data_IF_764920974921
#
_entry.id   IF_764920974921
#
_cell.length_a   1.000
_cell.length_b   1.000
_cell.length_c   1.000
_cell.angle_alpha   90.00
_cell.angle_beta   90.00
_cell.angle_gamma   90.00
#
_symmetry.space_group_name_H-M   'P 1'
#
loop_
_entity.id
_entity.type
_entity.pdbx_description
1 polymer ?
#
# COMPACT_ATOMS: atom_id res chain seq x y z
N UNK A 1 -1.29 15.07 -27.76
CA UNK A 1 -1.81 15.26 -26.80
C UNK A 1 -2.02 13.97 -26.07
N UNK A 2 -0.74 13.61 -25.00
CA UNK A 2 -0.52 12.24 -24.99
C UNK A 2 -1.35 12.36 -23.34
N UNK A 3 -2.22 11.97 -22.80
CA UNK A 3 -2.69 11.89 -21.14
C UNK A 3 -1.42 11.09 -20.51
N UNK A 4 -1.12 12.13 -19.89
CA UNK A 4 -0.22 10.97 -18.54
C UNK A 4 -1.47 9.93 -18.08
N UNK A 5 -1.11 8.72 -18.47
CA UNK A 5 -1.96 7.75 -17.57
C UNK A 5 -1.21 8.06 -16.27
N UNK A 6 -1.64 8.20 -15.46
CA UNK A 6 -1.64 8.36 -13.85
C UNK A 6 -1.20 7.27 -13.67
N UNK A 7 0.24 6.25 -13.07
CA UNK A 7 0.24 5.41 -12.61
C UNK A 7 -0.62 5.05 -11.23
N UNK A 8 -1.90 4.61 -11.56
CA UNK A 8 -2.58 4.04 -10.60
C UNK A 8 -1.92 3.12 -10.01
N UNK A 9 -1.34 3.07 -8.96
CA UNK A 9 -0.83 1.98 -8.09
C UNK A 9 -2.19 1.07 -7.98
N UNK A 10 -1.96 -0.49 -8.58
CA UNK A 10 -2.64 -1.40 -8.14
C UNK A 10 -2.12 -2.41 -6.81
N UNK A 11 -2.79 -2.26 -5.66
CA UNK A 11 -2.82 -2.84 -4.94
C UNK A 11 -3.36 -4.23 -4.60
N UNK A 12 -2.98 -5.24 -3.99
CA UNK A 12 -3.40 -6.75 -4.37
C UNK A 12 -4.68 -6.69 -2.72
N UNK A 13 -5.65 -6.77 -2.38
CA UNK A 13 -6.52 -7.21 -1.57
C UNK A 13 -7.22 -8.11 -1.34
N UNK A 14 -7.44 -8.85 0.05
CA UNK A 14 -8.77 -9.72 -0.09
C UNK A 14 -9.88 -9.28 0.00
N UNK A 15 -11.31 -10.00 -0.77
CA UNK A 15 -12.63 -9.52 -0.78
C UNK A 15 -13.07 -10.41 0.78
N UNK A 16 -13.92 -9.50 1.29
CA UNK A 16 -14.21 -9.59 2.78
C UNK A 16 -15.78 -9.95 2.35
N UNK A 17 -16.36 -9.71 1.54
CA UNK A 17 -17.80 -10.02 0.84
C UNK A 17 -17.99 -10.00 -0.82
N UNK A 18 -18.74 -11.36 -1.63
CA UNK A 18 -19.04 -10.90 -2.62
C UNK A 18 -19.12 -9.46 -3.26
N UNK A 19 -18.19 -9.18 -4.13
CA UNK A 19 -18.25 -7.82 -4.81
C UNK A 19 -17.87 -7.51 -6.06
N UNK A 20 -18.46 -6.70 -6.38
CA UNK A 20 -18.00 -6.87 -8.42
C UNK A 20 -16.68 -5.54 -8.37
N UNK A 21 -15.70 -5.51 -8.62
CA UNK A 21 -14.97 -4.71 -8.81
C UNK A 21 -14.64 -4.47 -10.25
N UNK A 22 -14.43 -3.16 -10.62
CA UNK A 22 -14.46 -2.99 -12.50
C UNK A 22 -15.35 -3.90 -13.06
N UNK A 23 -14.71 -5.17 -13.77
CA UNK A 23 -15.54 -6.14 -14.82
C UNK A 23 -15.45 -7.32 -14.07
N UNK A 24 -14.77 -7.26 -12.96
CA UNK A 24 -14.56 -8.84 -12.40
C UNK A 24 -15.49 -9.00 -10.70
N UNK A 25 -15.84 -9.96 -10.89
CA UNK A 25 -16.75 -10.40 -9.49
C UNK A 25 -15.74 -11.40 -8.76
N UNK A 26 -15.62 -11.27 -7.68
CA UNK A 26 -14.70 -12.31 -6.68
C UNK A 26 -15.40 -12.00 -5.49
N UNK A 27 -15.61 -12.90 -4.64
CA UNK A 27 -16.13 -13.73 -3.81
C UNK A 27 -15.39 -13.59 -2.55
N UNK A 28 -15.93 -13.88 -1.65
CA UNK A 28 -15.25 -13.80 0.15
C UNK A 28 -13.98 -14.77 -0.35
N UNK A 29 -13.51 -14.10 0.79
CA UNK A 29 -11.49 -15.01 0.62
C UNK A 29 -10.69 -14.87 -0.70
N UNK A 30 -11.54 -14.19 -2.01
CA UNK A 30 -10.62 -14.12 -2.97
C UNK A 30 -9.87 -13.09 -2.96
N UNK A 31 -8.72 -13.06 -3.94
CA UNK A 31 -7.50 -11.82 -4.28
C UNK A 31 -8.08 -10.90 -4.91
N UNK A 32 -7.90 -10.00 -5.31
CA UNK A 32 -8.34 -8.91 -6.05
C UNK A 32 -7.37 -7.81 -6.17
N UNK A 33 -7.27 -7.19 -7.49
CA UNK A 33 -6.34 -5.71 -7.37
C UNK A 33 -7.01 -4.45 -7.42
N UNK A 34 -7.22 -3.47 -6.43
CA UNK A 34 -8.07 -2.32 -6.52
C UNK A 34 -7.00 -1.31 -6.51
N UNK A 35 -7.66 -0.12 -7.39
CA UNK A 35 -7.01 1.01 -7.19
C UNK A 35 -6.44 1.60 -5.53
N UNK A 36 -5.47 1.97 -5.26
CA UNK A 36 -5.11 2.51 -4.04
C UNK A 36 -6.21 3.85 -3.36
N UNK A 37 -6.70 4.67 -4.48
CA UNK A 37 -7.37 5.39 -4.18
C UNK A 37 -8.70 4.66 -3.49
N UNK A 38 -8.94 4.04 -4.13
CA UNK A 38 -10.73 2.79 -3.94
C UNK A 38 -10.17 2.61 -2.24
N UNK A 39 -8.64 1.83 -1.78
CA UNK A 39 -8.33 1.52 -0.64
C UNK A 39 -9.11 1.49 0.75
N UNK A 40 -8.77 3.32 0.45
CA UNK A 40 -9.31 3.55 1.94
C UNK A 40 -10.73 3.12 2.03
N UNK A 41 -11.68 3.38 0.94
CA UNK A 41 -12.95 3.57 1.01
C UNK A 41 -13.59 1.93 1.36
N UNK A 42 -13.17 1.08 0.55
CA UNK A 42 -13.27 -0.14 0.63
C UNK A 42 -12.96 -0.90 1.65
N UNK A 43 -11.94 -0.68 2.36
CA UNK A 43 -11.13 -0.31 3.62
C UNK A 43 -12.57 0.05 4.91
N UNK A 44 -12.77 1.29 4.86
CA UNK A 44 -13.52 1.81 6.16
C UNK A 44 -15.00 0.84 5.74
N UNK A 45 -15.45 0.67 4.54
CA UNK A 45 -16.86 -0.07 4.75
C UNK A 45 -17.22 -1.48 4.77
N UNK A 46 -15.41 -1.89 4.99
CA UNK A 46 -15.47 -3.49 5.58
C UNK A 46 -15.62 -4.51 4.29
N UNK A 47 -15.48 -4.37 3.36
CA UNK A 47 -15.12 -4.64 2.09
C UNK A 47 -14.26 -5.74 1.63
N UNK A 48 -13.24 -5.15 1.92
CA UNK A 48 -11.99 -5.82 1.42
C UNK A 48 -11.09 -6.01 3.40
N UNK A 49 -10.11 -6.84 2.88
CA UNK A 49 -9.03 -6.56 4.13
C UNK A 49 -7.83 -6.82 3.27
N UNK A 50 -7.06 -5.52 3.74
CA UNK A 50 -6.11 -5.40 3.46
C UNK A 50 -4.91 -5.14 4.45
N UNK A 51 -3.78 -6.31 4.28
CA UNK A 51 -2.74 -6.41 4.99
C UNK A 51 -1.43 -5.47 4.60
N UNK A 52 -1.44 -4.11 4.79
CA UNK A 52 0.07 -4.19 4.04
C UNK A 52 1.21 -4.79 4.26
N UNK A 53 1.95 -4.84 3.06
CA UNK A 53 3.39 -6.03 3.32
C UNK A 53 3.92 -5.02 4.39
N UNK A 54 4.57 -5.20 5.70
CA UNK A 54 5.57 -5.20 6.53
C UNK A 54 6.49 -4.76 5.79
N UNK A 55 6.74 -3.51 5.27
CA UNK A 55 7.70 -2.81 5.43
C UNK A 55 8.43 -2.52 6.17
N UNK A 56 9.77 -3.68 5.91
CA UNK A 56 10.61 -3.66 7.46
C UNK A 56 11.16 -2.29 7.39
N UNK A 57 10.68 -1.31 8.21
CA UNK A 57 11.41 0.13 8.37
C UNK A 57 12.97 -0.43 8.69
N UNK A 58 13.75 -0.12 7.83
CA UNK A 58 15.04 -0.41 8.36
C UNK A 58 15.37 0.88 8.94
N UNK A 59 15.48 0.44 10.23
CA UNK A 59 15.82 1.90 11.22
C UNK A 59 16.87 2.41 10.32
N UNK A 60 17.12 3.74 10.57
CA UNK A 60 18.55 3.92 9.93
C UNK A 60 18.86 4.51 8.45
N UNK A 61 18.13 5.57 7.69
CA UNK A 61 18.22 6.67 6.97
C UNK A 61 17.99 8.17 7.90
N UNK A 62 18.84 8.49 8.94
CA UNK A 62 18.95 9.22 9.61
C UNK A 62 20.07 10.18 8.54
N UNK A 63 19.45 10.80 7.93
CA UNK A 63 20.73 11.95 7.55
C UNK A 63 20.91 12.96 8.42
N UNK A 64 21.86 12.84 9.18
CA UNK A 64 22.86 14.24 10.20
C UNK A 64 24.65 13.76 9.50
N UNK A 65 24.64 15.20 9.35
CA UNK A 65 25.88 15.80 8.76
C UNK A 65 27.14 15.33 10.01
N UNK A 66 28.10 14.95 9.23
CA UNK A 66 29.21 15.21 9.69
C UNK A 66 29.57 16.13 11.36
N UNK A 67 30.35 15.36 12.18
CA UNK A 67 31.58 15.71 12.77
C UNK A 67 31.72 14.72 14.00
N UNK A 68 33.44 14.53 13.53
CA UNK A 68 33.51 13.69 15.11
C UNK A 68 33.92 15.05 16.36
N UNK A 69 33.80 14.18 17.60
CA UNK A 69 34.55 14.63 19.00
C UNK A 69 35.22 13.59 19.55
N UNK A 70 36.55 14.19 20.23
CA UNK A 70 37.76 13.85 19.84
C UNK A 70 38.45 12.71 20.98
N UNK A 71 39.39 12.09 20.76
CA UNK A 71 40.30 11.18 21.85
C UNK A 71 40.47 11.67 23.59
N UNK A 72 40.38 10.79 24.23
CA UNK A 72 41.19 11.00 25.52
C UNK A 72 41.41 10.07 26.16
N UNK A 73 42.73 9.69 26.42
CA UNK A 73 43.89 8.86 27.45
C UNK A 73 43.77 6.91 27.68
#
# INVERSE_FOLDING_TARGET
>A
MAAAKEKENMIEVTAKVNMKYDTDIKKVGEKLKIRESDLKELQDKGYISYTPPVQTQQPGQGNGQQTPPPADK
#
